data_IF_238586275351
#
_entry.id   IF_238586275351
#
_cell.length_a   1.000
_cell.length_b   1.000
_cell.length_c   1.000
_cell.angle_alpha   90.00
_cell.angle_beta   90.00
_cell.angle_gamma   90.00
#
_symmetry.space_group_name_H-M   'P 1'
#
loop_
_entity.id
_entity.type
_entity.pdbx_description
1 polymer ?
#
# COMPACT_ATOMS: atom_id res chain seq x y z
N UNK A 1 -3.26 -12.43 4.62
CA UNK A 1 -2.34 -12.86 5.71
C UNK A 1 -1.19 -14.02 4.59
N UNK A 2 0.38 -13.88 4.81
CA UNK A 2 1.05 -14.68 4.58
C UNK A 2 1.15 -16.11 4.95
N UNK A 3 0.73 -16.92 5.99
CA UNK A 3 0.57 -17.36 6.83
C UNK A 3 -0.72 -18.44 6.23
N UNK A 4 -1.84 -17.66 5.77
CA UNK A 4 -3.33 -18.59 5.95
C UNK A 4 -3.29 -18.86 3.88
N UNK A 5 -2.23 -18.47 3.41
CA UNK A 5 -2.08 -18.54 1.93
C UNK A 5 -2.55 -20.16 1.37
N UNK A 6 -1.51 -20.94 2.16
CA UNK A 6 -2.41 -22.24 1.91
C UNK A 6 -3.96 -22.71 1.63
N UNK A 7 -4.62 -21.50 2.96
CA UNK A 7 -6.28 -22.09 2.94
C UNK A 7 -6.68 -21.03 1.67
N UNK A 8 -5.92 -20.60 0.75
CA UNK A 8 -6.43 -19.92 -0.24
C UNK A 8 -6.64 -21.00 -1.18
N UNK A 9 -6.37 -22.40 -1.20
CA UNK A 9 -5.88 -23.02 -2.26
C UNK A 9 -7.35 -23.10 -3.52
N UNK A 10 -8.44 -23.27 -2.62
CA UNK A 10 -9.40 -23.91 -3.47
C UNK A 10 -10.25 -22.04 -3.79
N UNK A 11 -9.77 -21.00 -3.73
CA UNK A 11 -10.55 -20.07 -4.44
C UNK A 11 -10.42 -19.86 -5.78
N UNK A 12 -10.99 -19.27 -6.55
CA UNK A 12 -10.72 -20.06 -7.93
C UNK A 12 -10.47 -18.23 -8.58
N UNK A 13 -11.17 -16.98 -7.74
CA UNK A 13 -10.73 -15.67 -8.28
C UNK A 13 -9.06 -16.05 -8.17
N UNK A 14 -8.28 -16.52 -7.32
CA UNK A 14 -7.06 -16.77 -6.62
C UNK A 14 -6.27 -17.18 -7.99
N UNK A 15 -6.93 -18.66 -8.76
CA UNK A 15 -6.01 -19.23 -10.10
C UNK A 15 -6.28 -17.85 -11.54
N UNK A 16 -6.92 -16.32 -11.44
CA UNK A 16 -7.11 -16.04 -12.30
C UNK A 16 -5.74 -14.41 -12.62
N UNK A 17 -5.79 -13.98 -13.74
CA UNK A 17 -4.69 -12.94 -13.99
C UNK A 17 -5.19 -11.47 -12.93
N UNK A 18 -4.10 -11.27 -12.85
CA UNK A 18 -3.87 -9.71 -12.24
C UNK A 18 -2.98 -9.34 -11.51
N UNK A 19 -2.84 -8.46 -10.73
CA UNK A 19 -1.64 -7.68 -10.03
C UNK A 19 -1.94 -7.93 -8.43
N UNK A 20 -0.43 -7.66 -7.94
CA UNK A 20 -0.32 -8.08 -6.54
C UNK A 20 0.66 -7.10 -5.79
N UNK A 21 0.38 -6.91 -4.37
CA UNK A 21 0.56 -6.26 -3.61
C UNK A 21 1.01 -7.42 -2.39
N UNK A 22 2.71 -7.20 -2.29
CA UNK A 22 3.82 -7.75 -0.71
C UNK A 22 3.11 -7.05 -0.24
N UNK A 23 3.06 -7.11 1.23
CA UNK A 23 3.23 -5.56 2.00
C UNK A 23 4.61 -6.07 3.12
N UNK A 24 5.11 -5.62 4.04
CA UNK A 24 6.45 -5.86 5.02
C UNK A 24 6.65 -4.68 5.42
N UNK A 25 7.78 -5.09 6.19
CA UNK A 25 8.50 -4.09 6.97
C UNK A 25 10.16 -4.16 6.82
N UNK A 26 11.09 -3.35 6.89
CA UNK A 26 12.57 -3.57 6.96
C UNK A 26 12.87 -4.09 8.65
N UNK A 27 13.35 -4.42 9.23
CA UNK A 27 13.71 -4.82 10.34
C UNK A 27 15.17 -3.92 10.75
N UNK A 28 15.63 -3.13 9.89
CA UNK A 28 16.64 -2.62 10.21
C UNK A 28 16.00 -0.51 10.27
N UNK A 29 15.03 -0.24 9.49
CA UNK A 29 14.32 0.91 9.19
C UNK A 29 12.86 1.44 9.60
N UNK A 30 12.52 0.20 9.96
CA UNK A 30 11.35 0.44 10.63
C UNK A 30 10.39 0.64 9.39
N UNK A 31 10.79 0.72 8.02
CA UNK A 31 9.67 1.43 7.01
C UNK A 31 9.41 0.46 6.45
N UNK A 32 8.02 0.72 6.42
CA UNK A 32 7.32 0.35 5.10
C UNK A 32 7.99 -0.35 3.73
N UNK A 33 7.91 -1.21 3.30
CA UNK A 33 8.22 -2.15 2.11
C UNK A 33 7.00 -2.44 1.40
N UNK A 34 7.52 -2.69 0.02
CA UNK A 34 6.47 -3.13 -0.98
C UNK A 34 6.78 -3.64 -2.00
N UNK A 35 6.41 -5.01 -2.68
CA UNK A 35 6.47 -5.46 -3.94
C UNK A 35 5.48 -5.28 -4.73
N UNK A 36 5.54 -5.05 -5.83
CA UNK A 36 4.06 -5.25 -6.30
C UNK A 36 4.52 -6.07 -8.22
N UNK A 37 3.31 -6.64 -8.77
CA UNK A 37 3.79 -7.85 -9.20
C UNK A 37 2.57 -8.36 -10.00
N UNK A 38 2.50 -8.88 -10.96
CA UNK A 38 1.97 -9.51 -11.77
C UNK A 38 1.81 -10.81 -12.19
N UNK A 39 0.83 -11.59 -12.25
CA UNK A 39 0.64 -13.30 -12.96
C UNK A 39 -0.44 -13.10 -13.73
N UNK A 40 -0.11 -13.80 -14.71
CA UNK A 40 -1.05 -14.18 -15.70
C UNK A 40 -1.31 -15.53 -15.54
N UNK A 41 -2.83 -15.98 -15.88
CA UNK A 41 -3.13 -17.53 -16.29
C UNK A 41 -2.22 -18.48 -17.08
N UNK A 42 -1.47 -18.95 -16.45
CA UNK A 42 -0.79 -20.43 -17.17
C UNK A 42 -1.69 -21.38 -18.13
N UNK A 43 -1.12 -22.00 -18.51
CA UNK A 43 -1.85 -23.35 -19.02
C UNK A 43 -2.43 -24.40 -18.37
N UNK A 44 -2.15 -24.33 -17.02
CA UNK A 44 -2.09 -25.66 -16.15
C UNK A 44 -3.15 -24.91 -15.19
N UNK A 45 -4.10 -23.73 -15.57
CA UNK A 45 -4.91 -22.57 -14.55
C UNK A 45 -4.68 -22.45 -13.27
N UNK A 46 -3.08 -22.69 -13.44
CA UNK A 46 -2.10 -21.73 -12.40
C UNK A 46 -2.42 -19.94 -12.52
N UNK A 47 -2.66 -19.02 -11.59
CA UNK A 47 -2.82 -17.82 -11.63
C UNK A 47 -1.78 -16.99 -10.44
N UNK A 48 -2.53 -15.90 -9.92
CA UNK A 48 -2.18 -15.52 -9.28
C UNK A 48 -1.26 -16.18 -7.79
N UNK A 49 -2.37 -17.10 -7.33
CA UNK A 49 -2.14 -17.79 -5.87
C UNK A 49 -0.63 -18.42 -6.28
N UNK A 50 -0.29 -19.28 -7.53
CA UNK A 50 0.60 -20.14 -7.85
C UNK A 50 1.85 -19.25 -7.59
N UNK A 51 2.05 -17.68 -7.89
CA UNK A 51 2.95 -17.00 -8.18
C UNK A 51 3.12 -16.53 -6.39
N UNK A 52 2.34 -16.32 -5.72
CA UNK A 52 1.85 -16.03 -4.55
C UNK A 52 3.17 -16.95 -3.25
N UNK A 53 2.57 -18.41 -3.77
CA UNK A 53 3.39 -19.56 -3.20
C UNK A 53 4.83 -19.54 -3.59
N UNK A 54 4.80 -19.32 -4.89
CA UNK A 54 6.51 -18.87 -5.47
C UNK A 54 7.08 -17.93 -4.22
N UNK A 55 6.75 -16.90 -4.22
CA UNK A 55 7.24 -15.77 -3.41
C UNK A 55 7.49 -16.40 -1.63
N UNK A 56 6.29 -16.96 -1.18
CA UNK A 56 6.41 -17.00 -0.29
C UNK A 56 7.37 -18.83 -0.14
N UNK A 57 7.85 -19.47 -0.74
CA UNK A 57 8.84 -20.23 -0.51
C UNK A 57 9.73 -19.51 -1.06
N UNK A 58 10.41 -18.23 -1.84
CA UNK A 58 11.99 -17.23 -1.60
C UNK A 58 12.50 -16.84 -0.84
N UNK A 59 13.52 -17.50 -0.35
CA UNK A 59 13.81 -16.55 1.02
C UNK A 59 14.40 -15.35 0.83
N UNK A 60 14.57 -15.08 -0.14
CA UNK A 60 14.89 -13.28 -0.45
C UNK A 60 13.15 -12.39 -0.26
N UNK A 61 12.55 -13.18 -0.57
CA UNK A 61 11.42 -12.42 -0.23
C UNK A 61 10.99 -12.38 1.38
N UNK A 62 11.47 -12.90 2.30
CA UNK A 62 10.97 -13.46 3.35
C UNK A 62 10.32 -12.24 4.22
N UNK A 63 11.14 -10.77 3.58
CA UNK A 63 10.34 -9.40 4.25
C UNK A 63 8.47 -9.08 4.60
N UNK A 64 8.19 -10.04 3.47
CA UNK A 64 6.37 -9.85 3.27
C UNK A 64 5.87 -10.90 4.34
N UNK A 65 4.58 -10.43 4.47
CA UNK A 65 3.50 -10.87 5.84
C UNK A 65 2.20 -10.82 5.30
N UNK A 66 1.86 -9.76 4.52
CA UNK A 66 0.51 -9.56 3.77
C UNK A 66 0.50 -9.19 2.19
N UNK A 67 -0.61 -9.68 1.67
CA UNK A 67 -0.78 -9.83 -0.06
C UNK A 67 -2.34 -8.81 0.25
N UNK A 68 -1.85 -7.68 -1.17
CA UNK A 68 -3.46 -7.90 -1.31
C UNK A 68 -3.56 -7.93 -3.09
N UNK A 69 -4.43 -8.22 -3.34
CA UNK A 69 -4.65 -9.24 -5.16
C UNK A 69 -6.31 -8.14 -5.21
N UNK A 70 -5.41 -7.77 -6.66
CA UNK A 70 -6.72 -7.20 -7.94
C UNK A 70 -6.56 -7.97 -8.81
N UNK A 71 -8.03 -8.93 -9.70
CA UNK A 71 -8.18 -9.34 -10.47
C UNK A 71 -9.67 -9.09 -10.98
N UNK A 72 -10.00 -9.23 -12.12
CA UNK A 72 -11.35 -9.36 -12.72
C UNK A 72 -12.44 -10.65 -12.40
N UNK A 73 -13.81 -10.35 -12.03
CA UNK A 73 -14.86 -11.35 -12.03
C UNK A 73 -14.78 -12.06 -13.07
N UNK A 74 -14.33 -11.70 -14.21
CA UNK A 74 -14.36 -12.50 -15.54
C UNK A 74 -12.97 -12.71 -16.50
N UNK A 75 -12.05 -12.93 -15.56
CA UNK A 75 -10.54 -13.00 -15.92
C UNK A 75 -10.46 -12.48 -17.16
N UNK A 76 -10.93 -10.94 -17.13
CA UNK A 76 -10.99 -10.32 -18.48
C UNK A 76 -9.37 -9.49 -18.41
N UNK A 77 -8.05 -9.82 -17.77
CA UNK A 77 -6.99 -9.09 -17.32
C UNK A 77 -6.19 -10.37 -18.06
N UNK A 78 -5.52 -9.65 -19.75
CA UNK A 78 -4.72 -10.16 -20.33
C UNK A 78 -2.76 -9.76 -20.16
N UNK A 79 -2.22 -10.38 -20.94
CA UNK A 79 -0.62 -9.60 -20.44
C UNK A 79 -0.47 -8.73 -20.46
N UNK A 80 -0.78 -7.72 -21.64
CA UNK A 80 -0.86 -6.53 -21.85
C UNK A 80 -1.28 -5.42 -20.56
N UNK A 81 -1.97 -6.12 -20.31
CA UNK A 81 -3.05 -5.09 -19.19
C UNK A 81 -2.90 -5.33 -17.65
N UNK A 82 -2.05 -6.50 -17.43
CA UNK A 82 -1.52 -6.44 -16.10
C UNK A 82 -0.01 -5.91 -15.85
N UNK A 83 0.75 -6.24 -17.58
CA UNK A 83 1.92 -5.37 -17.33
C UNK A 83 1.72 -3.84 -17.50
N UNK A 84 0.63 -3.30 -18.19
CA UNK A 84 0.21 -1.63 -17.45
C UNK A 84 0.21 -1.70 -16.15
N UNK A 85 -0.54 -2.35 -15.41
CA UNK A 85 -1.25 -1.71 -14.18
C UNK A 85 0.25 -2.11 -13.24
N UNK A 86 0.89 -3.22 -13.41
CA UNK A 86 2.15 -3.07 -12.15
C UNK A 86 3.23 -1.91 -12.73
N UNK A 87 3.43 -1.44 -14.01
CA UNK A 87 4.49 -0.42 -14.41
C UNK A 87 3.48 0.46 -13.54
N UNK A 88 2.13 1.15 -13.93
CA UNK A 88 1.94 2.32 -13.14
C UNK A 88 1.99 1.92 -11.88
N UNK A 89 1.40 1.01 -10.97
CA UNK A 89 1.27 0.90 -10.07
C UNK A 89 2.66 1.04 -9.31
N UNK A 90 3.75 0.77 -9.66
CA UNK A 90 5.28 0.66 -9.52
C UNK A 90 5.69 2.38 -9.60
N UNK A 91 5.01 2.90 -10.67
CA UNK A 91 5.26 4.27 -10.54
C UNK A 91 4.99 5.47 -9.36
N UNK A 92 3.78 4.48 -9.29
CA UNK A 92 2.50 5.72 -8.43
C UNK A 92 3.28 5.66 -6.88
N UNK A 93 3.57 4.48 -6.47
CA UNK A 93 4.13 3.91 -5.63
C UNK A 93 5.99 4.63 -5.12
N UNK A 94 6.33 4.51 -6.28
CA UNK A 94 7.79 5.14 -6.13
C UNK A 94 7.27 6.72 -5.68
N UNK A 95 6.62 7.59 -6.90
CA UNK A 95 6.14 8.86 -6.84
C UNK A 95 5.60 9.47 -5.12
N UNK A 96 5.25 8.65 -4.48
CA UNK A 96 4.31 8.93 -3.35
C UNK A 96 5.56 8.82 -2.06
N UNK A 97 6.48 7.86 -2.12
CA UNK A 97 7.76 7.74 -1.38
C UNK A 97 7.38 7.20 0.07
N UNK A 98 6.34 6.56 0.15
CA UNK A 98 5.66 6.44 1.32
C UNK A 98 6.21 4.87 1.95
N UNK A 99 6.45 4.09 1.09
CA UNK A 99 7.05 2.80 0.81
C UNK A 99 8.22 2.52 0.07
N UNK A 100 9.21 1.32 0.55
CA UNK A 100 10.26 1.30 0.09
C UNK A 100 9.51 0.20 -1.11
N UNK A 101 9.93 0.77 -2.04
CA UNK A 101 9.08 -0.60 -3.33
C UNK A 101 10.68 -1.29 -3.72
N UNK A 102 10.48 -2.94 -3.55
CA UNK A 102 11.58 -3.85 -3.67
C UNK A 102 11.59 -4.38 -5.04
N UNK A 103 11.15 -3.66 -6.33
CA UNK A 103 11.18 -4.03 -7.65
C UNK A 103 12.37 -4.05 -8.04
N UNK A 104 13.18 -4.81 -8.24
CA UNK A 104 14.68 -4.76 -9.18
C UNK A 104 14.45 -4.07 -9.78
N UNK A 105 13.68 -4.25 -11.63
CA UNK A 105 13.42 -3.70 -12.92
C UNK A 105 12.27 -2.63 -12.71
N UNK A 106 12.21 -1.90 -13.57
CA UNK A 106 10.97 -0.80 -14.13
C UNK A 106 10.15 -1.97 -15.42
N UNK A 107 9.04 -1.96 -14.56
CA UNK A 107 8.27 -3.09 -15.23
C UNK A 107 7.80 -2.40 -16.57
N UNK A 108 8.14 -3.18 -17.88
CA UNK A 108 7.69 -2.52 -18.98
C UNK A 108 6.36 -2.36 -19.09
N UNK A 109 6.17 -0.96 -19.36
CA UNK A 109 4.35 -1.16 -20.25
C UNK A 109 3.96 -1.49 -21.34
N UNK A 110 2.94 -2.41 -21.17
CA UNK A 110 2.25 -2.86 -22.30
C UNK A 110 1.82 -2.36 -23.72
N UNK A 111 1.81 -2.19 -24.52
CA UNK A 111 0.97 -1.27 -25.88
C UNK A 111 -0.32 -1.92 -25.52
N UNK A 112 -1.03 -0.69 -25.15
CA UNK A 112 -2.40 -0.58 -25.12
C UNK A 112 -3.32 0.25 -25.47
N UNK A 113 -4.25 0.36 -26.36
CA UNK A 113 -5.25 1.04 -26.85
C UNK A 113 -5.72 2.54 -26.13
N UNK A 114 -5.93 3.65 -26.19
CA UNK A 114 -6.25 5.05 -25.64
C UNK A 114 -7.83 3.95 -24.79
N UNK A 115 -8.63 3.50 -25.08
CA UNK A 115 -9.75 3.22 -24.91
C UNK A 115 -9.44 2.34 -23.52
N UNK A 116 -8.66 1.41 -23.98
CA UNK A 116 -7.94 0.31 -23.14
C UNK A 116 -7.07 1.25 -21.66
N UNK A 117 -6.14 1.92 -22.00
CA UNK A 117 -5.83 2.50 -21.32
C UNK A 117 -6.54 3.54 -20.05
N UNK A 118 -7.55 4.52 -20.65
CA UNK A 118 -9.14 5.31 -19.68
C UNK A 118 -9.34 4.03 -18.98
N UNK A 119 -9.95 2.78 -18.99
CA UNK A 119 -10.46 1.56 -18.76
C UNK A 119 -9.33 1.30 -17.29
N UNK A 120 -8.01 1.34 -17.82
CA UNK A 120 -7.38 1.15 -16.55
C UNK A 120 -6.84 1.90 -15.63
N UNK A 121 -6.91 3.47 -16.36
CA UNK A 121 -6.73 4.55 -15.36
C UNK A 121 -7.83 4.37 -13.97
N UNK A 122 -9.22 3.93 -14.90
CA UNK A 122 -10.44 4.08 -13.81
C UNK A 122 -10.12 3.20 -12.73
N UNK A 123 -9.53 1.71 -13.18
CA UNK A 123 -9.52 0.67 -12.47
C UNK A 123 -8.40 1.10 -11.04
N UNK A 124 -7.52 1.68 -11.57
CA UNK A 124 -6.35 2.09 -10.91
C UNK A 124 -6.64 3.00 -9.90
N UNK A 125 -7.28 3.90 -9.82
CA UNK A 125 -8.49 5.07 -8.86
C UNK A 125 -9.05 4.17 -8.31
N UNK A 126 -10.15 3.34 -8.43
CA UNK A 126 -10.44 2.47 -7.29
C UNK A 126 -9.71 1.71 -6.68
N UNK A 127 -8.77 1.17 -7.50
CA UNK A 127 -7.80 0.16 -6.57
C UNK A 127 -7.30 1.17 -5.15
N UNK A 128 -6.56 2.56 -5.87
CA UNK A 128 -6.20 3.57 -4.65
C UNK A 128 -7.30 3.71 -3.45
N UNK A 129 -8.26 3.87 -3.63
CA UNK A 129 -9.57 3.74 -2.95
C UNK A 129 -9.66 2.74 -1.79
N UNK A 130 -9.76 1.82 -2.62
CA UNK A 130 -9.88 0.06 -1.91
C UNK A 130 -8.52 0.09 -1.06
N UNK A 131 -7.51 0.37 -1.39
CA UNK A 131 -6.12 0.42 -0.66
C UNK A 131 -5.79 1.25 0.64
N UNK A 132 -6.39 2.80 0.16
CA UNK A 132 -6.75 3.48 1.18
C UNK A 132 -7.49 3.05 2.27
N UNK A 133 -8.87 2.55 2.11
CA UNK A 133 -9.95 2.18 2.91
C UNK A 133 -9.34 0.63 3.71
N UNK A 134 -8.65 0.15 3.30
CA UNK A 134 -7.65 -1.04 4.05
C UNK A 134 -6.88 -0.68 4.93
N UNK A 135 -5.83 0.64 5.33
CA UNK A 135 -5.25 1.47 5.84
C UNK A 135 -4.20 1.15 5.23
N UNK A 136 -4.04 0.89 3.88
CA UNK A 136 -2.53 0.82 3.14
C UNK A 136 -2.33 2.15 2.32
N UNK A 137 -1.48 3.14 2.69
CA UNK A 137 -1.57 4.43 2.32
C UNK A 137 -0.21 4.75 1.11
N UNK A 138 -0.30 3.21 0.17
CA UNK A 138 0.88 3.33 -0.56
C UNK A 138 0.74 4.32 -1.21
N UNK A 139 -0.16 4.89 -2.16
CA UNK A 139 -0.54 6.24 -3.09
C UNK A 139 -0.38 7.35 -3.11
N UNK A 140 -0.58 7.45 -1.35
CA UNK A 140 -0.76 8.56 -1.06
C UNK A 140 0.92 9.34 -0.78
N UNK A 141 0.84 10.99 -1.42
CA UNK A 141 2.53 11.05 -0.53
C UNK A 141 2.49 11.49 0.68
N UNK A 142 4.08 11.58 0.98
CA UNK A 142 4.25 11.94 2.30
C UNK A 142 3.98 13.29 2.21
N UNK A 143 3.06 14.28 3.02
CA UNK A 143 2.87 16.35 2.64
C UNK A 143 3.77 16.36 3.29
N UNK A 144 4.77 16.61 3.56
CA UNK A 144 5.96 17.44 4.29
C UNK A 144 5.67 18.84 4.39
N UNK A 145 5.03 19.68 5.22
CA UNK A 145 4.55 20.76 5.71
C UNK A 145 5.75 21.56 5.48
N UNK A 146 6.89 21.24 4.98
CA UNK A 146 8.07 22.10 5.03
C UNK A 146 9.13 22.96 3.63
N UNK A 147 7.93 22.38 3.22
CA UNK A 147 8.41 23.09 1.46
C UNK A 147 6.68 23.92 1.13
N UNK A 148 5.88 24.78 1.23
CA UNK A 148 5.26 25.58 1.07
C UNK A 148 6.06 26.61 0.87
N UNK A 149 6.45 27.15 -0.50
CA UNK A 149 7.02 28.12 -0.75
C UNK A 149 6.00 29.35 -1.10
N UNK A 150 6.12 30.29 -0.35
CA UNK A 150 5.09 31.52 -0.33
C UNK A 150 4.67 31.67 -1.90
N UNK A 151 3.13 31.33 -1.94
CA UNK A 151 2.67 31.96 -3.13
C UNK A 151 1.72 32.74 -2.43
N UNK A 152 0.97 33.68 -2.40
CA UNK A 152 0.22 34.58 -1.93
C UNK A 152 -1.20 33.88 -2.48
N UNK A 153 -1.84 33.04 -1.19
CA UNK A 153 -3.45 32.69 -0.58
C UNK A 153 -3.39 33.39 0.31
N UNK A 154 -5.11 33.84 0.65
CA UNK A 154 -5.23 34.20 1.69
C UNK A 154 -5.15 33.63 2.78
N UNK A 155 -4.85 34.00 3.75
CA UNK A 155 -4.94 33.51 5.51
C UNK A 155 -6.28 32.64 5.79
N UNK A 156 -5.79 31.11 5.46
CA UNK A 156 -7.05 30.67 6.48
C UNK A 156 -5.64 30.14 7.35
N UNK A 157 -6.81 30.44 8.76
CA UNK A 157 -6.87 30.25 9.68
C UNK A 157 -5.78 29.17 10.43
N UNK A 158 -4.96 29.32 11.33
CA UNK A 158 -4.38 27.88 11.86
C UNK A 158 -5.95 27.28 12.00
N UNK A 159 -6.39 26.13 11.35
CA UNK A 159 -7.58 25.70 11.99
C UNK A 159 -7.31 24.63 12.32
N UNK A 160 -7.14 24.46 14.12
CA UNK A 160 -7.37 23.27 15.00
C UNK A 160 -6.57 22.20 14.54
N UNK A 161 -5.90 22.21 15.39
CA UNK A 161 -4.61 21.38 16.21
C UNK A 161 -5.31 21.45 17.47
N UNK A 162 -6.38 20.37 17.63
CA UNK A 162 -7.06 20.36 18.73
C UNK A 162 -5.93 19.67 19.50
N UNK A 163 -5.58 20.11 20.90
CA UNK A 163 -4.55 19.64 21.48
C UNK A 163 -5.09 18.41 22.65
N UNK A 164 -4.91 17.74 22.25
CA UNK A 164 -5.16 16.35 22.95
C UNK A 164 -4.35 16.03 24.49
N UNK A 165 -5.30 15.85 26.08
CA UNK A 165 -4.58 15.49 26.80
C UNK A 165 -5.30 14.30 27.52
N UNK A 166 -4.51 13.47 27.45
CA UNK A 166 -4.96 12.07 28.48
C UNK A 166 -4.40 11.92 29.41
N UNK A 167 -5.23 11.95 31.20
CA UNK A 167 -4.87 11.47 31.82
C UNK A 167 -5.36 10.14 32.24
N UNK A 168 -4.74 9.48 32.84
CA UNK A 168 -5.14 8.36 33.00
C UNK A 168 -3.99 7.63 34.67
N UNK A 169 -5.02 7.51 35.20
CA UNK A 169 -4.36 6.41 36.79
C UNK A 169 -4.26 5.02 36.40
N UNK A 170 -2.53 4.68 36.42
CA UNK A 170 -2.39 2.99 36.02
C UNK A 170 -1.72 1.88 37.25
N UNK A 171 -2.55 1.36 37.89
CA UNK A 171 -2.71 0.79 39.16
C UNK A 171 -0.67 0.79 39.44
N UNK A 172 -0.69 0.91 39.89
CA UNK A 172 1.30 0.51 40.29
C UNK A 172 2.02 1.39 39.91
N UNK A 173 1.87 2.06 38.55
CA UNK A 173 3.00 2.99 38.06
C UNK A 173 2.43 4.90 38.32
N UNK A 174 1.12 4.97 38.92
CA UNK A 174 0.70 6.05 39.34
C UNK A 174 -0.01 7.11 37.90
N UNK A 175 -0.10 8.21 38.22
CA UNK A 175 -0.44 9.59 37.24
C UNK A 175 0.21 9.32 36.08
N UNK A 176 -0.42 9.27 34.70
CA UNK A 176 0.26 9.04 33.14
C UNK A 176 -0.64 10.36 32.80
N UNK A 177 0.20 11.42 31.96
CA UNK A 177 0.01 12.54 31.14
C UNK A 177 0.47 12.27 30.26
N UNK A 178 -0.48 12.36 28.78
CA UNK A 178 0.39 12.64 27.52
C UNK A 178 -0.62 13.79 27.12
N UNK A 179 0.54 14.80 26.36
CA UNK A 179 0.08 15.80 25.06
C UNK A 179 -0.21 15.00 24.21
N UNK A 180 -0.50 15.27 23.34
CA UNK A 180 -0.73 14.70 21.95
C UNK A 180 -1.48 16.09 20.60
N UNK A 181 -0.94 15.80 20.18
CA UNK A 181 -2.47 16.77 18.77
C UNK A 181 -2.44 15.35 17.81
N UNK A 182 -3.91 15.93 17.66
CA UNK A 182 -4.22 15.07 16.15
C UNK A 182 -4.07 15.61 14.52
N UNK A 183 -3.42 14.60 13.80
CA UNK A 183 -3.11 15.32 12.60
C UNK A 183 -4.03 14.28 11.38
N UNK A 184 -3.33 14.76 10.35
CA UNK A 184 -4.27 13.79 8.95
C UNK A 184 -3.76 12.42 9.10
N UNK A 185 -2.47 11.80 9.54
CA UNK A 185 -1.76 10.67 9.54
C UNK A 185 -2.07 9.77 11.04
N UNK A 186 -2.91 10.85 12.10
CA UNK A 186 -3.42 10.30 13.28
C UNK A 186 -2.99 10.99 14.43
N UNK A 187 -2.76 10.46 15.61
CA UNK A 187 -1.97 10.95 16.45
C UNK A 187 -0.57 11.03 17.05
N UNK A 188 -0.41 12.19 17.17
CA UNK A 188 1.22 12.37 17.58
C UNK A 188 1.58 12.80 18.89
N UNK A 189 2.28 11.95 19.89
CA UNK A 189 2.55 11.92 21.37
C UNK A 189 3.68 12.52 21.20
N UNK A 190 3.30 14.26 22.29
CA UNK A 190 4.36 15.49 22.12
C UNK A 190 5.44 14.88 23.28
N UNK A 191 7.05 15.43 23.15
CA UNK A 191 8.00 15.43 23.79
C UNK A 191 7.28 16.32 25.44
N UNK A 192 7.67 15.67 26.32
CA UNK A 192 7.17 15.81 27.99
C UNK A 192 5.89 15.19 28.22
N UNK A 193 5.80 14.29 27.52
CA UNK A 193 4.56 13.36 28.61
C UNK A 193 5.25 12.33 29.50
N UNK A 194 4.56 12.11 30.57
CA UNK A 194 4.85 11.43 31.61
C UNK A 194 4.80 10.07 31.48
N UNK A 195 4.83 9.29 32.02
CA UNK A 195 4.75 7.55 31.75
C UNK A 195 5.51 7.35 33.43
#
# INVERSE_FOLDING_TARGET
PRTELDQCKERNDLKQSGVYFLFGSSDETCKGIVYIGQAGTRKNGEGILYRLMEHKRNPEKDYWTEAIVFTTSNNSFGPTEISYLENRFCKLAIEARRYEVKNGNDPTPGNITEEKESELEEFIDYSKVIMGTLGYKLFEPIINKSCIEKQDTPKIAEADQIPLCLERVIKNVGKVEANGIQTSEGFVVLSGSRI
#
